data_IF_422062368178
#
_entry.id   IF_422062368178
#
_cell.length_a   1.000
_cell.length_b   1.000
_cell.length_c   1.000
_cell.angle_alpha   90.00
_cell.angle_beta   90.00
_cell.angle_gamma   90.00
#
_symmetry.space_group_name_H-M   'P 1'
#
loop_
_entity.id
_entity.type
_entity.pdbx_description
1 polymer ?
#
# COMPACT_ATOMS: atom_id res chain seq x y z
N UNK A 1 -23.58 -2.29 -35.41
CA UNK A 1 -22.80 -1.13 -34.49
C UNK A 1 -21.21 -1.75 -34.27
N UNK A 2 -20.28 -0.40 -34.09
CA UNK A 2 -19.37 -1.60 -33.10
C UNK A 2 -18.91 -0.48 -32.19
N UNK A 3 -18.75 -0.72 -30.73
CA UNK A 3 -19.12 -0.17 -29.39
C UNK A 3 -17.26 -0.13 -29.69
N UNK A 4 -16.52 1.05 -30.23
CA UNK A 4 -15.41 1.58 -30.29
C UNK A 4 -15.24 2.75 -29.44
N UNK A 5 -16.21 3.04 -28.48
CA UNK A 5 -15.94 4.35 -28.07
C UNK A 5 -15.03 3.97 -26.60
N UNK A 6 -14.08 5.31 -25.92
CA UNK A 6 -13.77 4.93 -24.86
C UNK A 6 -14.45 6.54 -24.21
N UNK A 7 -14.80 6.30 -22.53
CA UNK A 7 -15.08 7.36 -21.79
C UNK A 7 -13.76 7.86 -20.54
N UNK A 8 -12.93 8.85 -20.79
CA UNK A 8 -12.08 9.04 -19.64
C UNK A 8 -12.93 10.12 -18.87
N UNK A 9 -13.87 9.50 -17.82
CA UNK A 9 -14.18 10.63 -16.48
C UNK A 9 -13.22 11.01 -15.48
N UNK A 10 -13.37 12.28 -14.93
CA UNK A 10 -12.66 12.97 -14.45
C UNK A 10 -14.00 13.07 -13.07
N UNK A 11 -13.47 12.77 -11.44
CA UNK A 11 -14.16 13.77 -10.82
C UNK A 11 -13.19 14.24 -9.81
N UNK A 12 -12.93 15.64 -9.97
CA UNK A 12 -11.98 16.46 -9.56
C UNK A 12 -11.92 16.32 -8.36
N UNK A 13 -12.76 16.66 -7.35
CA UNK A 13 -13.18 17.01 -6.35
C UNK A 13 -13.42 15.75 -5.53
N UNK A 14 -13.34 15.11 -5.98
CA UNK A 14 -13.24 13.48 -5.23
C UNK A 14 -12.24 12.65 -5.57
N UNK A 15 -11.56 13.39 -5.94
CA UNK A 15 -10.21 12.86 -6.34
C UNK A 15 -10.03 10.94 -7.25
N UNK A 16 -10.81 10.81 -8.28
CA UNK A 16 -11.29 9.84 -8.71
C UNK A 16 -11.20 9.76 -10.07
N UNK A 17 -10.84 9.20 -11.12
CA UNK A 17 -10.76 8.62 -12.71
C UNK A 17 -11.18 7.67 -12.86
N UNK A 18 -11.81 7.31 -14.04
CA UNK A 18 -12.22 6.38 -14.75
C UNK A 18 -12.10 6.13 -16.34
N UNK A 19 -11.48 4.75 -17.08
CA UNK A 19 -11.49 5.13 -18.25
C UNK A 19 -12.36 3.88 -18.36
N UNK A 20 -13.97 3.76 -19.10
CA UNK A 20 -14.80 2.80 -19.72
C UNK A 20 -13.98 2.58 -21.00
N UNK A 21 -13.93 1.41 -21.60
CA UNK A 21 -13.74 1.10 -23.05
C UNK A 21 -14.96 0.34 -23.89
N UNK A 22 -15.65 0.59 -24.87
CA UNK A 22 -16.36 0.00 -25.44
C UNK A 22 -15.71 -1.64 -25.72
N UNK A 23 -16.95 -2.96 -26.01
CA UNK A 23 -16.19 -3.97 -26.31
C UNK A 23 -15.60 -4.12 -27.29
N UNK A 24 -15.22 -3.32 -28.79
CA UNK A 24 -14.58 -3.02 -29.93
C UNK A 24 -13.26 -3.28 -29.52
N UNK A 25 -13.39 -2.43 -28.91
CA UNK A 25 -11.30 -1.68 -28.65
C UNK A 25 -11.04 -2.73 -27.44
N UNK A 26 -11.85 -3.45 -26.58
CA UNK A 26 -11.30 -4.60 -25.43
C UNK A 26 -9.85 -5.65 -26.25
N UNK A 27 -9.53 -5.78 -27.37
CA UNK A 27 -8.48 -6.05 -27.72
C UNK A 27 -6.77 -5.71 -27.94
N UNK A 28 -7.68 -4.10 -28.12
CA UNK A 28 -6.30 -2.75 -28.04
C UNK A 28 -6.28 -2.46 -27.28
N UNK A 29 -7.45 -2.21 -26.35
CA UNK A 29 -7.33 -1.35 -25.13
C UNK A 29 -7.96 -1.95 -24.15
N UNK A 30 -7.04 -2.98 -23.51
CA UNK A 30 -8.06 -3.75 -22.37
C UNK A 30 -7.74 -3.36 -21.11
N UNK A 31 -8.56 -3.61 -19.76
CA UNK A 31 -8.77 -2.90 -18.77
C UNK A 31 -7.31 -3.42 -18.23
N UNK A 32 -6.24 -4.16 -18.09
CA UNK A 32 -4.97 -3.96 -17.59
C UNK A 32 -4.19 -2.66 -18.03
N UNK A 33 -4.31 -2.53 -19.31
CA UNK A 33 -3.67 -1.14 -20.06
C UNK A 33 -4.40 0.14 -19.96
N UNK A 34 -5.75 -0.09 -19.81
CA UNK A 34 -6.51 1.06 -19.27
C UNK A 34 -5.89 1.69 -17.71
N UNK A 35 -5.90 0.63 -16.60
CA UNK A 35 -5.64 0.80 -15.54
C UNK A 35 -3.81 1.39 -15.04
N UNK A 36 -2.96 0.47 -16.37
CA UNK A 36 -1.49 1.16 -16.69
C UNK A 36 -1.51 2.94 -16.67
N UNK A 37 -2.27 3.37 -17.99
CA UNK A 37 -2.40 4.72 -18.42
C UNK A 37 -2.92 5.53 -17.24
N UNK A 38 -3.88 4.96 -16.31
CA UNK A 38 -4.40 5.91 -15.48
C UNK A 38 -3.04 6.02 -14.42
N UNK A 39 -2.34 4.80 -14.05
CA UNK A 39 -1.77 5.44 -12.85
C UNK A 39 -0.60 5.94 -13.24
N UNK A 40 0.07 5.05 -14.52
CA UNK A 40 1.76 5.98 -15.03
C UNK A 40 1.66 7.25 -15.87
N UNK A 41 0.33 7.62 -16.36
CA UNK A 41 0.32 8.59 -17.75
C UNK A 41 -0.42 9.79 -17.06
N UNK A 42 -1.42 9.57 -16.04
CA UNK A 42 -2.58 10.48 -15.53
C UNK A 42 -2.13 10.51 -14.29
N UNK A 43 -2.16 10.17 -13.39
CA UNK A 43 -1.94 9.71 -11.65
C UNK A 43 -0.63 11.18 -11.14
N UNK A 44 0.47 10.48 -12.10
CA UNK A 44 1.23 11.82 -11.43
C UNK A 44 1.55 13.13 -11.96
N UNK A 45 0.47 13.34 -12.87
CA UNK A 45 0.44 15.09 -13.02
C UNK A 45 -0.75 15.62 -12.08
N UNK A 46 -1.87 14.84 -12.46
CA UNK A 46 -3.24 14.93 -11.22
C UNK A 46 -2.31 15.25 -9.35
N UNK A 47 -1.13 14.32 -9.31
CA UNK A 47 -0.68 14.66 -7.92
C UNK A 47 0.05 16.18 -7.59
N UNK A 48 0.22 16.61 -9.51
CA UNK A 48 0.52 17.95 -9.11
C UNK A 48 -0.29 18.90 -9.41
N UNK A 49 -1.70 18.85 -9.59
CA UNK A 49 -2.67 19.63 -10.05
C UNK A 49 -2.74 20.28 -11.73
N UNK A 50 -1.78 19.06 -12.06
CA UNK A 50 -1.83 19.32 -13.81
C UNK A 50 -2.39 18.81 -14.15
N UNK A 51 -3.95 18.77 -14.60
CA UNK A 51 -4.94 18.19 -14.50
C UNK A 51 -5.11 18.06 -16.08
N UNK A 52 -4.71 19.32 -17.29
CA UNK A 52 -4.64 19.69 -18.64
C UNK A 52 -3.62 18.86 -19.07
N UNK A 53 -2.35 18.36 -18.15
CA UNK A 53 -1.44 17.88 -18.62
C UNK A 53 -1.74 16.08 -18.88
N UNK A 54 -1.94 15.88 -17.20
CA UNK A 54 -2.38 14.17 -17.37
C UNK A 54 -3.69 13.86 -17.93
N UNK A 55 -4.59 14.73 -19.07
CA UNK A 55 -5.71 13.88 -19.40
C UNK A 55 -4.47 14.38 -20.88
N UNK A 56 -3.93 15.72 -21.44
CA UNK A 56 -3.53 14.78 -22.64
C UNK A 56 -2.46 13.86 -22.90
N UNK A 57 -1.72 13.47 -21.50
CA UNK A 57 -0.76 12.39 -21.37
C UNK A 57 -1.42 11.28 -21.67
N UNK A 58 -2.66 10.73 -20.62
CA UNK A 58 -3.49 9.95 -20.55
C UNK A 58 -4.21 9.58 -22.39
N UNK A 59 -4.87 10.62 -22.67
CA UNK A 59 -5.22 10.67 -24.17
C UNK A 59 -3.99 10.01 -25.34
N UNK A 60 -2.92 10.96 -25.63
CA UNK A 60 -2.03 10.19 -25.97
C UNK A 60 -1.50 8.89 -26.05
N UNK A 61 -1.42 7.98 -24.54
CA UNK A 61 -1.32 6.65 -24.34
C UNK A 61 -2.51 6.06 -24.45
N UNK A 62 -3.87 6.41 -24.98
CA UNK A 62 -5.11 5.53 -25.52
C UNK A 62 -4.75 5.71 -26.72
N UNK A 63 -4.04 6.66 -27.32
CA UNK A 63 -4.57 6.03 -29.09
C UNK A 63 -3.03 5.42 -29.54
N UNK A 64 -2.01 5.44 -28.61
CA UNK A 64 -1.12 4.67 -28.56
C UNK A 64 -1.25 3.19 -28.28
N UNK A 65 -2.08 2.48 -27.28
CA UNK A 65 -2.48 1.66 -27.22
C UNK A 65 -3.45 0.94 -28.11
N UNK A 66 -4.26 1.70 -28.55
CA UNK A 66 -5.68 1.68 -29.68
C UNK A 66 -4.81 1.33 -30.84
N UNK A 67 -3.72 1.82 -30.92
CA UNK A 67 -2.31 1.14 -32.05
C UNK A 67 -1.28 -0.04 -32.22
N UNK A 68 -1.70 -0.69 -31.10
CA UNK A 68 -0.71 -1.56 -30.78
C UNK A 68 0.51 -0.78 -29.87
N UNK A 69 0.90 0.23 -30.08
CA UNK A 69 2.47 0.81 -29.99
C UNK A 69 2.56 1.32 -28.50
N UNK A 70 1.23 0.63 -27.58
CA UNK A 70 1.95 1.48 -26.16
C UNK A 70 2.65 0.70 -25.43
N UNK A 71 3.38 0.80 -25.34
CA UNK A 71 5.07 -0.10 -24.18
C UNK A 71 4.90 0.58 -22.34
N UNK A 72 3.93 0.30 -22.01
CA UNK A 72 3.95 0.75 -20.35
C UNK A 72 5.34 0.68 -19.87
N UNK A 73 5.66 2.18 -18.70
CA UNK A 73 6.72 1.92 -17.85
C UNK A 73 7.36 0.65 -17.80
N UNK A 74 8.38 0.17 -17.68
CA UNK A 74 9.28 -0.34 -17.28
C UNK A 74 8.82 -0.20 -15.40
N UNK A 75 8.43 -1.16 -14.70
CA UNK A 75 8.09 -1.07 -13.56
C UNK A 75 9.66 -0.72 -12.88
N UNK A 76 9.96 0.58 -12.27
CA UNK A 76 12.00 0.96 -11.84
C UNK A 76 11.16 0.40 -10.42
N UNK A 77 12.19 -0.92 -10.08
CA UNK A 77 12.32 -1.34 -9.04
C UNK A 77 12.96 -0.21 -8.22
N UNK A 78 12.36 0.38 -7.33
CA UNK A 78 12.92 1.13 -6.14
C UNK A 78 14.00 0.23 -5.35
N UNK A 79 15.24 0.68 -6.01
CA UNK A 79 16.51 0.26 -4.96
C UNK A 79 16.33 1.05 -3.93
N UNK A 80 15.90 -0.02 -3.40
CA UNK A 80 16.21 0.21 -1.84
C UNK A 80 17.83 0.30 -1.11
N UNK A 81 18.15 1.65 -1.33
CA UNK A 81 19.53 1.68 -0.71
C UNK A 81 19.74 0.91 0.57
N UNK A 82 20.80 0.10 0.24
CA UNK A 82 21.07 -1.12 1.77
C UNK A 82 21.56 -0.03 2.94
N UNK A 83 21.49 1.39 2.53
CA UNK A 83 22.15 2.24 3.75
C UNK A 83 20.98 2.72 4.66
N UNK A 84 19.98 2.54 3.99
CA UNK A 84 18.67 3.38 4.70
C UNK A 84 18.11 1.83 5.48
N UNK A 85 18.11 0.72 5.22
CA UNK A 85 17.78 -0.12 6.31
C UNK A 85 18.67 -0.17 7.32
N UNK A 86 19.99 -0.44 6.96
CA UNK A 86 21.20 0.09 8.19
C UNK A 86 21.39 1.18 8.94
N UNK A 87 20.76 2.71 8.66
CA UNK A 87 20.55 3.92 9.28
C UNK A 87 19.38 3.37 10.63
N UNK A 88 18.24 2.87 9.90
CA UNK A 88 17.13 2.34 10.80
C UNK A 88 17.43 1.44 11.96
N UNK A 89 17.92 0.32 11.15
CA UNK A 89 18.68 -0.87 12.03
C UNK A 89 19.63 -0.36 13.19
N UNK A 90 20.60 0.64 13.22
CA UNK A 90 21.43 1.26 14.16
C UNK A 90 20.52 2.50 15.02
N UNK A 91 20.02 3.50 14.57
CA UNK A 91 18.82 3.95 15.70
C UNK A 91 18.10 2.94 16.40
N UNK A 92 17.43 2.17 16.07
CA UNK A 92 16.84 1.03 16.78
C UNK A 92 17.29 0.35 17.62
N UNK A 93 18.70 0.00 17.40
CA UNK A 93 19.98 -1.00 18.01
C UNK A 93 20.54 0.40 19.43
N UNK A 94 20.73 1.48 19.26
CA UNK A 94 21.03 2.59 20.02
C UNK A 94 20.08 2.75 21.21
N UNK A 95 18.56 3.12 20.67
CA UNK A 95 17.63 3.33 21.55
C UNK A 95 17.14 1.91 22.36
N UNK A 96 17.46 0.75 22.34
CA UNK A 96 17.40 -0.59 22.99
C UNK A 96 18.67 -0.76 23.77
N UNK A 97 19.77 0.07 23.43
CA UNK A 97 20.73 -0.29 24.11
C UNK A 97 21.07 0.77 24.91
N UNK A 98 20.34 2.16 24.83
CA UNK A 98 20.08 3.05 26.30
C UNK A 98 18.81 2.65 27.13
N UNK A 99 17.75 2.10 26.29
CA UNK A 99 16.95 1.69 27.44
C UNK A 99 17.37 0.11 28.26
N UNK A 100 17.96 -0.44 27.92
CA UNK A 100 18.58 -2.06 28.85
C UNK A 100 19.55 -1.21 29.82
N UNK A 101 20.07 -0.10 29.08
CA UNK A 101 20.97 0.52 30.43
C UNK A 101 20.62 1.62 31.16
N UNK A 102 19.51 1.94 30.72
CA UNK A 102 18.74 3.12 32.45
C UNK A 102 17.42 1.92 32.97
N UNK A 103 17.42 0.70 32.36
CA UNK A 103 16.28 -0.13 33.10
C UNK A 103 16.87 -1.02 33.91
N UNK A 104 18.23 -1.36 33.88
CA UNK A 104 18.99 -2.61 34.36
C UNK A 104 19.29 -2.62 35.46
N UNK A 105 19.66 -0.79 35.81
CA UNK A 105 20.71 -0.77 37.45
C UNK A 105 19.60 -0.34 38.80
N UNK A 106 18.98 -1.13 39.65
CA UNK A 106 18.88 -0.79 40.54
C UNK A 106 17.97 -1.97 41.43
N UNK A 107 18.52 -3.27 41.47
CA UNK A 107 18.12 -4.40 42.20
C UNK A 107 18.71 -4.46 43.94
N UNK A 108 17.67 -3.78 44.49
CA UNK A 108 17.83 -3.62 46.13
C UNK A 108 18.45 -5.11 46.72
N UNK A 109 19.56 -4.73 47.23
CA UNK A 109 20.04 -5.89 48.46
C UNK A 109 19.01 -5.76 49.41
N UNK A 110 18.52 -7.50 49.34
CA UNK A 110 17.55 -7.96 50.53
C UNK A 110 18.46 -8.74 51.38
N UNK A 111 18.67 -8.25 52.71
CA UNK A 111 19.25 -9.53 53.48
C UNK A 111 18.86 -10.22 53.90
N UNK A 112 19.12 -11.81 54.40
CA UNK A 112 18.41 -12.57 54.95
C UNK A 112 18.18 -12.97 55.57
N UNK A 113 17.67 -11.78 56.95
CA UNK A 113 17.28 -12.20 58.48
C UNK A 113 15.98 -12.50 58.68
N UNK A 114 15.12 -12.83 57.30
CA UNK A 114 14.17 -12.89 57.80
C UNK A 114 13.28 -14.96 57.41
N UNK A 115 14.16 -15.31 57.86
CA UNK A 115 13.93 -17.18 58.03
C UNK A 115 12.24 -17.07 58.89
N UNK A 116 11.32 -17.10 58.24
CA UNK A 116 10.04 -17.39 58.88
C UNK A 116 8.63 -16.82 58.28
N UNK A 117 8.36 -17.61 57.18
CA UNK A 117 7.16 -17.40 56.41
C UNK A 117 6.91 -18.47 55.57
N UNK A 118 6.60 -20.10 56.39
CA UNK A 118 6.19 -20.52 55.65
C UNK A 118 4.84 -20.69 55.57
N UNK A 119 3.86 -21.17 54.01
CA UNK A 119 2.61 -22.31 54.18
C UNK A 119 2.33 -21.24 53.24
N UNK A 120 2.18 -21.42 51.77
CA UNK A 120 1.09 -22.56 51.41
C UNK A 120 0.74 -22.85 49.97
N UNK A 121 0.62 -24.05 49.39
CA UNK A 121 -0.09 -24.71 48.81
C UNK A 121 0.05 -24.55 46.79
N UNK A 122 0.48 -25.31 46.71
CA UNK A 122 0.43 -25.96 45.49
C UNK A 122 -0.42 -26.25 44.79
N UNK A 123 -0.41 -25.80 43.16
CA UNK A 123 -1.26 -26.68 42.53
C UNK A 123 -0.99 -26.81 40.69
N UNK A 124 0.04 -27.40 39.85
CA UNK A 124 -0.68 -27.98 38.71
C UNK A 124 -0.61 -26.72 37.71
N UNK A 125 0.34 -27.23 36.52
CA UNK A 125 -0.27 -26.91 34.80
C UNK A 125 -0.55 -25.88 34.21
N UNK A 126 0.76 -25.42 33.30
CA UNK A 126 0.68 -24.67 32.13
C UNK A 126 0.81 -23.76 31.56
N UNK A 127 1.54 -22.87 32.04
CA UNK A 127 1.37 -21.40 31.47
C UNK A 127 2.10 -21.24 29.76
N UNK A 128 1.03 -21.51 28.69
CA UNK A 128 1.32 -21.40 27.48
C UNK A 128 0.30 -20.56 26.92
N UNK A 129 1.76 -19.22 27.43
CA UNK A 129 1.23 -17.53 27.54
C UNK A 129 1.44 -17.21 26.12
N UNK A 130 0.78 -17.49 24.90
CA UNK A 130 1.07 -16.50 23.65
C UNK A 130 -0.02 -15.55 23.94
N UNK A 131 0.16 -14.50 23.70
CA UNK A 131 -0.12 -13.11 23.91
C UNK A 131 0.40 -11.74 23.16
N UNK A 132 0.65 -11.43 22.23
CA UNK A 132 0.34 -9.80 22.45
C UNK A 132 1.02 -9.90 20.39
N UNK A 133 -0.61 -10.38 19.76
CA UNK A 133 -0.57 -9.82 18.27
C UNK A 133 -0.84 -8.13 18.43
N UNK A 134 0.61 -7.71 17.99
CA UNK A 134 0.33 -6.04 17.96
C UNK A 134 -0.73 -5.39 16.03
N UNK A 135 -1.42 -4.84 15.90
CA UNK A 135 -2.09 -5.35 14.60
C UNK A 135 -1.67 -4.45 14.25
N UNK A 136 -0.77 -4.85 12.61
CA UNK A 136 -0.66 -3.54 11.13
C UNK A 136 -2.40 -3.36 10.63
N UNK A 137 -2.40 -2.32 11.16
CA UNK A 137 -3.50 -1.93 10.42
C UNK A 137 -3.10 -1.63 8.84
N UNK A 138 -3.58 -2.62 8.31
CA UNK A 138 -3.04 -2.55 6.47
C UNK A 138 -4.58 -1.53 6.32
N UNK A 139 -4.35 -0.38 5.66
CA UNK A 139 -5.43 0.39 4.64
C UNK A 139 -6.04 -0.95 3.49
N UNK A 140 -7.12 -1.10 3.76
CA UNK A 140 -7.97 -1.60 2.59
C UNK A 140 -8.65 -0.65 1.98
N UNK A 141 -8.06 -0.79 0.52
CA UNK A 141 -8.68 0.32 -0.56
C UNK A 141 -9.76 -0.31 -0.97
N UNK A 142 -10.86 0.53 -0.27
CA UNK A 142 -12.21 -0.21 -0.83
C UNK A 142 -12.47 -0.30 -2.22
N UNK A 143 -13.15 -1.59 -2.63
CA UNK A 143 -13.55 -1.95 -3.88
C UNK A 143 -15.00 -1.56 -4.04
N UNK A 144 -15.25 -0.63 -5.09
CA UNK A 144 -16.93 -0.30 -5.37
C UNK A 144 -17.31 -1.35 -5.76
N UNK A 145 -18.73 -1.78 -5.30
CA UNK A 145 -19.23 -3.08 -5.94
C UNK A 145 -19.75 -3.18 -7.82
N UNK A 146 -19.47 -4.30 -8.07
CA UNK A 146 -20.50 -3.96 -9.54
C UNK A 146 -21.44 -3.90 -9.72
N UNK A 147 -21.54 -3.28 -11.16
CA UNK A 147 -23.16 -2.63 -11.52
C UNK A 147 -22.80 -3.50 -12.92
N UNK A 148 -23.78 -3.75 -13.32
CA UNK A 148 -24.41 -4.70 -14.77
C UNK A 148 -23.78 -4.01 -16.43
N UNK A 149 -22.97 -3.17 -16.27
CA UNK A 149 -22.92 -2.66 -17.39
C UNK A 149 -21.88 -3.99 -18.14
N UNK A 150 -21.88 -4.30 -19.09
CA UNK A 150 -21.22 -5.15 -19.92
C UNK A 150 -20.39 -4.77 -20.79
N UNK A 151 -19.26 -3.72 -19.94
CA UNK A 151 -17.67 -3.50 -20.73
C UNK A 151 -17.22 -2.95 -19.53
N UNK A 152 -15.53 -4.10 -20.09
CA UNK A 152 -14.36 -3.49 -18.92
C UNK A 152 -14.46 -1.74 -18.57
N UNK A 153 -13.59 -2.24 -17.56
CA UNK A 153 -13.51 -0.71 -17.27
C UNK A 153 -12.16 -0.58 -15.97
N UNK A 154 -11.79 0.68 -16.01
CA UNK A 154 -10.27 1.02 -15.16
C UNK A 154 -10.72 1.63 -14.45
N UNK A 155 -10.77 1.79 -12.91
CA UNK A 155 -10.56 3.16 -12.25
C UNK A 155 -9.63 3.36 -11.35
N UNK A 156 -9.03 4.32 -10.89
CA UNK A 156 -7.83 4.57 -10.04
C UNK A 156 -8.67 6.46 -8.98
N UNK A 157 -7.58 6.60 -8.32
CA UNK A 157 -7.53 7.61 -7.30
C UNK A 157 -6.36 8.10 -7.97
N UNK A 158 -6.32 9.72 -7.24
CA UNK A 158 -4.95 10.19 -6.87
C UNK A 158 -4.94 10.94 -5.61
#
# INVERSE_FOLDING_TARGET
KENNGVLLLVAKDDHKLFIVVGRGLEGALPDAIAATIIRHNIVPFFKQNKYAEGIASGLSAIIKATQGEYAPPKKEQEKVDPFDGFFIFLVIGVLLFILFNTIGGKGRYISPSNLGGIGSISHHSRGMGSGFGSGSGFGSGGGFGGGSTGGGGAGGSW
#
